data_IF_682638645111
#
_entry.id   IF_682638645111
#
_cell.length_a   1.000
_cell.length_b   1.000
_cell.length_c   1.000
_cell.angle_alpha   90.00
_cell.angle_beta   90.00
_cell.angle_gamma   90.00
#
_symmetry.space_group_name_H-M   'P 1'
#
loop_
_entity.id
_entity.type
_entity.pdbx_description
1 polymer ?
#
# COMPACT_ATOMS: atom_id res chain seq x y z
N UNK A 1 4.19 -4.43 14.44
CA UNK A 1 4.05 -3.50 13.05
C UNK A 1 2.47 -5.11 12.86
N UNK A 2 1.91 -4.55 12.11
CA UNK A 2 0.85 -5.88 11.93
C UNK A 2 1.37 -6.83 10.32
N UNK A 3 0.66 -8.18 10.76
CA UNK A 3 1.93 -9.40 9.51
C UNK A 3 1.38 -8.87 8.36
N UNK A 4 0.59 -8.13 7.28
CA UNK A 4 -0.33 -7.65 5.87
C UNK A 4 0.84 -7.02 5.74
N UNK A 5 1.49 -6.26 6.46
CA UNK A 5 2.70 -5.23 5.34
C UNK A 5 3.79 -6.34 5.23
N UNK A 6 4.30 -7.04 5.67
CA UNK A 6 5.45 -7.66 5.02
C UNK A 6 4.98 -8.33 3.95
N UNK A 7 4.16 -9.33 4.65
CA UNK A 7 3.24 -10.10 3.35
C UNK A 7 3.26 -9.12 2.04
N UNK A 8 2.45 -8.25 2.14
CA UNK A 8 2.50 -7.08 0.64
C UNK A 8 3.81 -6.85 0.21
N UNK A 9 4.61 -6.46 0.78
CA UNK A 9 5.80 -5.89 0.67
C UNK A 9 6.99 -7.44 -0.21
N UNK A 10 6.92 -8.52 0.77
CA UNK A 10 6.96 -9.29 -0.02
C UNK A 10 6.67 -9.97 -1.34
N UNK A 11 5.00 -9.79 -1.17
CA UNK A 11 4.44 -10.52 -2.47
C UNK A 11 4.92 -9.47 -3.45
N UNK A 12 4.95 -7.89 -3.40
CA UNK A 12 5.66 -7.23 -4.36
C UNK A 12 6.63 -7.63 -5.05
N UNK A 13 7.86 -7.51 -3.50
CA UNK A 13 9.02 -8.04 -4.29
C UNK A 13 9.02 -9.14 -5.28
N UNK A 14 8.36 -10.41 -4.68
CA UNK A 14 8.32 -11.72 -5.42
C UNK A 14 7.68 -11.30 -6.72
N UNK A 15 7.30 -10.35 -6.99
CA UNK A 15 5.81 -10.54 -8.10
C UNK A 15 7.04 -9.03 -9.21
N UNK A 16 8.22 -8.54 -8.73
CA UNK A 16 8.74 -7.51 -9.76
C UNK A 16 9.14 -7.63 -11.05
N UNK A 17 9.28 -6.54 -11.90
CA UNK A 17 9.61 -7.03 -12.92
C UNK A 17 9.92 -5.48 -13.32
N UNK A 18 11.40 -5.47 -13.08
CA UNK A 18 12.80 -4.33 -13.78
C UNK A 18 12.52 -3.91 -15.00
N UNK A 19 11.63 -4.18 -16.25
CA UNK A 19 11.44 -3.98 -17.09
C UNK A 19 10.60 -2.82 -16.83
N UNK A 20 9.57 -2.63 -16.40
CA UNK A 20 8.42 -1.96 -15.76
C UNK A 20 8.51 -0.88 -15.22
N UNK A 21 9.58 -0.79 -14.11
CA UNK A 21 10.41 0.02 -13.27
C UNK A 21 10.65 1.35 -13.80
N UNK A 22 11.44 1.34 -14.87
CA UNK A 22 11.94 2.86 -15.35
C UNK A 22 11.03 3.49 -16.60
N UNK A 23 9.71 2.92 -17.07
CA UNK A 23 8.62 3.50 -17.64
C UNK A 23 7.71 3.77 -16.23
N UNK A 24 7.44 2.94 -15.98
CA UNK A 24 6.14 3.94 -14.96
C UNK A 24 7.10 4.95 -13.67
N UNK A 25 8.26 4.92 -13.44
CA UNK A 25 8.70 5.86 -12.83
C UNK A 25 8.90 7.72 -13.62
N UNK A 26 8.86 7.07 -14.85
CA UNK A 26 8.78 8.37 -15.88
C UNK A 26 7.71 9.12 -16.42
N UNK A 27 6.72 8.08 -16.69
CA UNK A 27 5.44 8.30 -16.21
C UNK A 27 4.68 8.95 -15.53
N UNK A 28 5.08 9.10 -14.22
CA UNK A 28 4.91 9.28 -12.64
C UNK A 28 5.92 10.57 -12.65
N UNK A 29 7.40 10.64 -13.48
CA UNK A 29 8.13 11.78 -13.37
C UNK A 29 7.93 11.82 -11.75
N UNK A 30 8.59 10.99 -11.14
CA UNK A 30 8.82 10.46 -9.66
C UNK A 30 10.70 9.97 -9.56
N UNK A 31 11.10 10.01 -8.58
CA UNK A 31 12.77 9.52 -7.80
C UNK A 31 12.36 8.66 -7.23
N UNK A 32 10.98 8.61 -6.67
CA UNK A 32 10.12 7.20 -6.16
C UNK A 32 10.74 5.66 -6.69
N UNK A 33 11.63 4.60 -5.87
CA UNK A 33 11.40 3.08 -6.74
C UNK A 33 9.81 2.70 -6.85
N UNK A 34 10.22 2.01 -8.05
CA UNK A 34 9.48 1.14 -8.08
C UNK A 34 9.62 -0.45 -8.16
N UNK A 35 9.00 -1.84 -7.82
CA UNK A 35 8.70 -3.04 -8.17
C UNK A 35 8.50 -3.25 -9.96
N UNK A 36 8.26 -2.19 -10.21
CA UNK A 36 7.57 -2.82 -11.97
C UNK A 36 5.94 -3.56 -11.50
N UNK A 37 5.39 -3.67 -10.92
CA UNK A 37 3.79 -3.71 -10.56
C UNK A 37 2.97 -3.80 -10.74
N UNK A 38 2.59 -4.12 -11.60
CA UNK A 38 0.85 -3.66 -12.47
C UNK A 38 -0.01 -3.57 -11.31
N UNK A 39 -0.87 -2.52 -11.81
CA UNK A 39 -2.19 -2.57 -11.11
C UNK A 39 -2.99 -4.27 -10.43
N UNK A 40 -3.43 -4.95 -11.90
CA UNK A 40 -4.08 -5.76 -11.29
C UNK A 40 -3.31 -7.06 -10.72
N UNK A 41 -2.12 -7.00 -10.36
CA UNK A 41 -0.80 -7.97 -9.61
C UNK A 41 -1.10 -7.57 -8.57
N UNK A 42 -0.87 -5.92 -8.29
CA UNK A 42 -0.45 -5.31 -6.93
C UNK A 42 -2.45 -5.42 -5.87
N UNK A 43 -3.15 -5.39 -6.56
CA UNK A 43 -4.60 -5.76 -6.66
C UNK A 43 -4.83 -7.35 -5.88
N UNK A 44 -4.13 -7.86 -6.44
CA UNK A 44 -3.95 -9.46 -6.26
C UNK A 44 -3.41 -9.76 -4.95
N UNK A 45 -2.34 -9.15 -4.85
CA UNK A 45 -1.32 -9.68 -3.51
C UNK A 45 -1.65 -8.77 -2.84
N UNK A 46 -2.49 -7.71 -2.65
CA UNK A 46 -3.01 -6.96 -1.60
C UNK A 46 -4.52 -7.71 -0.99
N UNK A 47 -5.06 -8.33 -1.55
CA UNK A 47 -6.24 -8.94 -1.54
C UNK A 47 -5.88 -10.00 -1.09
N UNK A 48 -4.70 -11.05 -1.50
CA UNK A 48 -4.84 -12.00 -0.90
C UNK A 48 -4.26 -12.08 0.97
N UNK A 49 -3.45 -11.23 0.66
CA UNK A 49 -2.43 -10.61 2.21
C UNK A 49 -4.05 -10.23 3.00
N UNK A 50 -4.53 -9.79 2.98
CA UNK A 50 -5.82 -8.97 3.33
C UNK A 50 -6.71 -10.11 3.93
N UNK A 51 -7.01 -11.19 3.09
CA UNK A 51 -8.17 -12.53 3.18
C UNK A 51 -6.70 -12.74 4.29
N UNK A 52 -5.70 -13.43 4.37
CA UNK A 52 -4.87 -14.52 5.13
C UNK A 52 -5.01 -13.79 6.53
N UNK A 53 -4.87 -12.18 6.73
CA UNK A 53 -4.24 -11.27 7.81
C UNK A 53 -5.75 -10.25 7.66
N UNK A 54 -6.85 -10.50 8.31
CA UNK A 54 -7.76 -9.15 8.16
C UNK A 54 -7.40 -8.63 9.13
N UNK A 55 -7.64 -7.30 9.04
CA UNK A 55 -7.56 -6.09 10.04
C UNK A 55 -9.00 -6.22 10.38
N UNK A 56 -8.82 -6.28 11.99
CA UNK A 56 -10.42 -6.34 12.36
C UNK A 56 -10.23 -5.34 13.76
N UNK A 57 -9.50 -4.36 13.45
CA UNK A 57 -9.49 -2.79 14.13
C UNK A 57 -9.30 -1.51 13.79
N UNK A 58 -9.91 -0.31 14.24
CA UNK A 58 -9.54 0.87 13.80
C UNK A 58 -7.60 1.30 14.38
N UNK A 59 -6.71 0.73 15.31
CA UNK A 59 -6.05 0.55 15.63
C UNK A 59 -5.11 0.13 14.10
N UNK A 60 -5.33 -1.48 13.96
CA UNK A 60 -4.79 -2.21 13.49
C UNK A 60 -5.02 -1.47 11.76
N UNK A 61 -5.81 -0.99 11.48
CA UNK A 61 -6.28 0.29 10.16
C UNK A 61 -5.23 1.30 10.03
N UNK A 62 -5.36 1.58 11.32
CA UNK A 62 -3.95 2.78 11.23
C UNK A 62 -2.80 2.69 10.97
N UNK A 63 -2.46 1.54 12.18
CA UNK A 63 -1.04 0.65 11.45
C UNK A 63 -0.66 0.27 10.37
N UNK A 64 -1.34 -0.35 9.47
CA UNK A 64 -1.11 -0.61 8.11
C UNK A 64 -1.19 0.07 7.23
N UNK A 65 -2.23 1.19 7.63
CA UNK A 65 -2.09 1.81 6.46
C UNK A 65 -1.18 2.52 6.31
N UNK A 66 -0.33 3.28 7.59
CA UNK A 66 0.49 4.35 7.98
C UNK A 66 1.85 3.29 7.69
N UNK A 67 2.05 2.21 7.98
CA UNK A 67 3.36 0.87 7.79
C UNK A 67 3.37 0.97 6.43
N UNK A 68 2.34 0.34 5.49
CA UNK A 68 2.45 0.77 4.08
C UNK A 68 3.17 2.30 3.53
N UNK A 69 2.50 2.94 3.78
CA UNK A 69 2.86 4.42 3.40
C UNK A 69 4.20 4.83 3.72
N UNK A 70 5.05 4.31 4.95
CA UNK A 70 6.45 4.75 5.01
C UNK A 70 7.14 3.92 4.14
N UNK A 71 7.14 2.49 3.26
CA UNK A 71 7.44 1.79 2.67
C UNK A 71 8.33 3.04 1.43
N UNK A 72 9.62 2.47 1.07
CA UNK A 72 10.07 3.21 0.35
C UNK A 72 9.28 3.52 -1.49
N UNK A 73 8.46 2.22 -1.85
CA UNK A 73 8.31 1.76 -3.28
C UNK A 73 6.68 2.43 -3.64
N UNK A 74 6.79 3.01 -4.68
CA UNK A 74 5.36 3.65 -4.98
C UNK A 74 4.05 2.51 -5.09
N UNK A 75 4.60 1.78 -5.49
CA UNK A 75 3.22 0.24 -5.28
C UNK A 75 2.97 0.41 -3.60
N UNK A 76 3.70 -0.10 -3.25
CA UNK A 76 3.41 0.07 -1.60
C UNK A 76 2.26 1.35 -1.51
N UNK A 77 2.72 2.63 -1.56
CA UNK A 77 1.88 3.56 -1.37
C UNK A 77 0.33 3.46 -1.96
N UNK A 78 0.40 2.65 -3.26
CA UNK A 78 -1.00 2.53 -4.01
C UNK A 78 -1.63 1.49 -2.75
N UNK A 79 -0.89 0.63 -1.82
CA UNK A 79 -1.24 -0.55 -1.24
C UNK A 79 -1.83 -0.23 -0.32
N UNK A 80 -1.48 1.10 0.36
CA UNK A 80 -2.15 1.69 1.39
C UNK A 80 -3.36 2.21 1.46
N UNK A 81 -3.47 3.17 -0.07
CA UNK A 81 -4.49 4.03 -0.47
C UNK A 81 -5.63 2.71 -0.43
N UNK A 82 -5.35 1.31 -0.76
CA UNK A 82 -6.30 0.01 -0.90
C UNK A 82 -6.79 -0.11 0.31
N UNK A 83 -6.00 0.18 1.17
CA UNK A 83 -6.30 -0.42 2.89
C UNK A 83 -7.39 0.46 2.94
N UNK A 84 -6.88 2.05 2.99
CA UNK A 84 -7.38 3.31 3.80
C UNK A 84 -8.99 3.14 2.83
N UNK A 85 -9.28 2.41 1.67
CA UNK A 85 -10.24 2.48 1.37
C UNK A 85 -11.47 1.74 1.42
N UNK A 86 -10.75 0.12 1.46
CA UNK A 86 -11.38 -1.25 1.39
C UNK A 86 -11.98 -1.35 2.81
N UNK A 87 -11.83 -0.57 3.96
CA UNK A 87 -12.03 -0.41 5.89
C UNK A 87 -13.09 0.74 5.76
N UNK A 88 -14.47 0.65 4.88
CA UNK A 88 -14.96 1.93 5.00
C UNK A 88 -15.60 2.22 6.25
N UNK A 89 -15.37 1.25 7.12
CA UNK A 89 -16.22 1.88 8.47
C UNK A 89 -15.44 2.08 9.67
N UNK A 90 -14.02 2.64 8.94
CA UNK A 90 -12.88 3.01 9.57
C UNK A 90 -12.62 4.49 9.08
N UNK A 91 -13.46 5.05 8.09
CA UNK A 91 -13.52 6.26 7.22
C UNK A 91 -14.64 7.37 8.15
N UNK A 92 -13.80 7.90 8.73
CA UNK A 92 -14.58 8.80 9.56
C UNK A 92 -13.95 10.38 9.98
N UNK A 93 -14.49 11.26 10.27
CA UNK A 93 -13.77 12.08 10.43
C UNK A 93 -12.46 12.26 11.11
N UNK A 94 -12.52 11.40 12.58
CA UNK A 94 -11.17 10.72 13.33
C UNK A 94 -9.85 10.39 12.43
N UNK A 95 -10.12 9.96 10.78
CA UNK A 95 -9.25 9.42 10.07
C UNK A 95 -8.71 11.02 9.63
N UNK A 96 -9.02 11.97 9.37
CA UNK A 96 -8.98 13.57 8.65
C UNK A 96 -7.18 13.19 9.04
N UNK A 97 -6.48 13.46 10.26
CA UNK A 97 -5.35 13.39 10.28
C UNK A 97 -4.23 12.17 9.53
N UNK A 98 -4.78 11.17 9.56
CA UNK A 98 -3.86 9.83 8.88
C UNK A 98 -3.78 10.35 7.21
N UNK A 99 -5.39 10.43 6.10
CA UNK A 99 -4.66 11.12 5.26
C UNK A 99 -4.61 12.84 4.58
N UNK A 100 -4.49 13.16 5.67
CA UNK A 100 -3.44 14.35 5.43
C UNK A 100 -2.06 14.20 5.37
N UNK A 101 -1.27 13.40 6.26
CA UNK A 101 -0.66 12.74 6.13
C UNK A 101 -0.02 12.16 4.80
N UNK A 102 -0.92 11.22 4.59
CA UNK A 102 -1.10 10.61 3.25
C UNK A 102 -1.04 11.88 2.10
N UNK A 103 -1.37 13.05 1.93
CA UNK A 103 -1.26 14.21 1.12
C UNK A 103 -0.36 14.51 0.98
N UNK A 104 0.68 15.49 2.14
CA UNK A 104 1.46 16.32 2.63
C UNK A 104 3.05 15.48 2.79
N UNK A 105 2.66 13.79 3.15
CA UNK A 105 4.15 12.97 3.38
C UNK A 105 4.25 12.27 2.40
#
# INVERSE_FOLDING_TARGET
MHPVVPIVSEGLAGAADVEKTGPMAAYLKTDMPFYGVQTADRKRILSAALSAQPITSRSEYRSVVTSLWALPHREEKYCAIGVATRYREYVSPGSMPLYKRMIVE
#
